data_IF_132172525359
#
_entry.id   IF_132172525359
#
_cell.length_a   1.000
_cell.length_b   1.000
_cell.length_c   1.000
_cell.angle_alpha   90.00
_cell.angle_beta   90.00
_cell.angle_gamma   90.00
#
_symmetry.space_group_name_H-M   'P 1'
#
loop_
_entity.id
_entity.type
_entity.pdbx_description
1 polymer ?
#
# COMPACT_ATOMS: atom_id res chain seq x y z
N UNK A 1 5.34 -4.23 6.22
CA UNK A 1 5.56 -4.22 4.59
C UNK A 1 5.67 -3.03 3.80
N UNK A 2 5.73 -2.88 2.61
CA UNK A 2 6.24 -1.45 2.00
C UNK A 2 5.35 -1.15 0.82
N UNK A 3 5.23 -0.06 0.54
CA UNK A 3 4.72 0.61 -1.00
C UNK A 3 5.90 0.32 -1.90
N UNK A 4 5.51 -0.91 -3.06
CA UNK A 4 6.56 -1.15 -4.22
C UNK A 4 6.25 0.15 -5.33
N UNK A 5 6.26 1.12 -6.15
CA UNK A 5 5.96 1.61 -7.32
C UNK A 5 6.36 0.60 -8.30
N UNK A 6 5.39 0.94 -9.22
CA UNK A 6 5.67 0.17 -10.59
C UNK A 6 5.17 1.30 -11.55
N UNK A 7 6.01 1.11 -12.90
CA UNK A 7 5.22 1.81 -13.64
C UNK A 7 4.88 1.38 -14.63
N UNK A 8 3.81 2.54 -15.36
CA UNK A 8 2.57 1.99 -16.41
C UNK A 8 2.90 2.97 -17.72
N UNK A 9 2.86 2.44 -18.84
CA UNK A 9 2.85 3.14 -20.21
C UNK A 9 1.06 3.29 -20.28
N UNK A 10 0.69 4.31 -20.42
CA UNK A 10 -0.61 4.41 -21.32
C UNK A 10 -0.27 4.90 -22.46
N UNK A 11 -1.10 3.77 -23.73
CA UNK A 11 -0.42 4.02 -24.95
C UNK A 11 -1.29 4.95 -25.75
N UNK A 12 -2.39 5.79 -24.66
CA UNK A 12 -3.88 6.48 -25.85
C UNK A 12 -3.16 8.01 -25.40
N UNK A 13 -2.19 7.77 -23.85
CA UNK A 13 -2.21 9.64 -24.03
C UNK A 13 -0.29 9.78 -23.80
N UNK A 14 0.31 8.38 -24.44
CA UNK A 14 1.64 8.38 -24.59
C UNK A 14 2.26 8.80 -22.94
N UNK A 15 1.87 9.07 -21.57
CA UNK A 15 2.66 9.06 -21.15
C UNK A 15 2.38 8.03 -20.14
N UNK A 16 3.80 8.07 -19.16
CA UNK A 16 4.07 7.07 -18.09
C UNK A 16 3.65 7.37 -16.60
N UNK A 17 3.37 6.33 -15.67
CA UNK A 17 1.98 6.91 -14.78
C UNK A 17 2.45 5.83 -13.40
N UNK A 18 2.80 5.80 -12.80
CA UNK A 18 2.98 4.82 -11.41
C UNK A 18 1.70 4.61 -10.60
N UNK A 19 1.57 3.08 -10.69
CA UNK A 19 0.80 2.45 -9.79
C UNK A 19 1.48 2.02 -8.55
N UNK A 20 0.97 1.92 -7.46
CA UNK A 20 1.47 1.08 -6.02
C UNK A 20 1.08 -0.28 -5.56
N UNK A 21 1.48 -0.50 -5.41
CA UNK A 21 1.28 -2.14 -4.29
C UNK A 21 2.15 -1.95 -2.90
N UNK A 22 1.05 -2.57 -1.70
CA UNK A 22 1.51 -2.85 -0.85
C UNK A 22 2.21 -4.18 -1.02
N UNK A 23 3.66 -4.41 -0.38
CA UNK A 23 4.65 -5.58 -0.70
C UNK A 23 4.89 -6.23 0.40
N UNK A 24 5.13 -7.70 0.85
CA UNK A 24 5.65 -7.70 1.72
C UNK A 24 6.68 -8.73 1.35
N UNK A 25 7.79 -8.17 1.95
CA UNK A 25 9.23 -8.83 1.49
C UNK A 25 9.30 -10.78 2.54
N UNK A 26 9.74 -11.60 1.22
CA UNK A 26 9.87 -13.02 1.77
C UNK A 26 11.41 -13.69 1.82
N UNK A 27 11.79 -14.40 2.24
CA UNK A 27 13.10 -15.09 1.59
C UNK A 27 12.83 -16.40 1.15
N UNK A 28 13.58 -16.86 0.20
CA UNK A 28 13.54 -18.14 -0.04
C UNK A 28 14.70 -18.72 -0.81
N UNK A 29 15.73 -19.76 -0.23
CA UNK A 29 16.35 -20.52 -0.88
C UNK A 29 17.43 -19.61 -1.28
N UNK A 30 17.34 -18.55 -2.04
CA UNK A 30 18.72 -17.79 -2.88
C UNK A 30 18.54 -16.61 -3.37
N UNK A 31 17.39 -15.75 -2.24
CA UNK A 31 16.82 -14.40 -2.57
C UNK A 31 15.71 -13.94 -1.72
N UNK A 32 15.61 -12.58 -2.21
CA UNK A 32 14.82 -11.96 -1.47
C UNK A 32 13.70 -11.69 -2.33
N UNK A 33 12.47 -12.06 -2.38
CA UNK A 33 11.31 -12.06 -3.15
C UNK A 33 10.15 -11.20 -2.46
N UNK A 34 9.40 -10.40 -3.12
CA UNK A 34 8.53 -9.68 -2.93
C UNK A 34 7.11 -10.30 -2.67
N UNK A 35 6.44 -10.43 -2.21
CA UNK A 35 4.67 -10.67 -2.32
C UNK A 35 3.33 -9.71 -2.54
N UNK A 36 2.52 -9.86 -3.31
CA UNK A 36 1.67 -8.45 -3.69
C UNK A 36 0.40 -8.89 -2.51
N UNK A 37 0.13 -7.95 -1.21
CA UNK A 37 -0.95 -7.89 -0.61
C UNK A 37 -1.74 -7.54 -1.01
N UNK A 38 -1.67 -6.33 -1.33
CA UNK A 38 -2.85 -5.37 -1.74
C UNK A 38 -2.27 -4.50 -3.29
N UNK A 39 -3.21 -4.04 -4.04
CA UNK A 39 -3.38 -3.41 -5.17
C UNK A 39 -3.40 -2.30 -4.74
N UNK A 40 -2.77 -0.65 -4.42
CA UNK A 40 -3.03 0.49 -4.36
C UNK A 40 -3.38 1.11 -5.88
N UNK A 41 -3.49 1.00 -6.60
CA UNK A 41 -3.21 2.06 -7.78
C UNK A 41 -2.55 2.96 -8.17
N UNK A 42 -3.12 3.87 -8.16
CA UNK A 42 -2.70 5.02 -8.53
C UNK A 42 -2.76 6.06 -7.11
N UNK A 43 -1.87 6.27 -6.56
CA UNK A 43 -1.27 7.71 -5.12
C UNK A 43 -1.41 8.84 -5.51
N UNK A 44 -2.43 9.69 -6.15
CA UNK A 44 -2.27 10.53 -6.93
C UNK A 44 -2.25 11.54 -5.46
N UNK A 45 -3.27 11.51 -4.22
CA UNK A 45 -3.13 12.06 -2.79
C UNK A 45 -1.90 11.87 -2.33
N UNK A 46 -1.16 11.00 -2.66
CA UNK A 46 0.04 10.88 -1.51
C UNK A 46 1.40 10.99 -2.11
N UNK A 47 1.83 12.05 -2.24
CA UNK A 47 3.01 12.77 -3.52
C UNK A 47 4.24 12.36 -2.31
N UNK A 48 4.36 12.60 -1.53
CA UNK A 48 5.15 12.38 -0.58
C UNK A 48 5.61 10.85 -0.09
N UNK A 49 6.73 10.22 0.13
CA UNK A 49 7.50 9.68 0.75
C UNK A 49 7.25 8.73 2.42
N UNK A 50 7.07 10.37 3.00
CA UNK A 50 7.07 9.36 4.47
C UNK A 50 5.10 9.17 4.31
N UNK A 51 4.06 9.72 3.60
CA UNK A 51 2.72 9.63 3.79
C UNK A 51 2.40 8.36 3.13
N UNK A 52 3.38 7.94 2.40
CA UNK A 52 3.11 6.42 1.52
C UNK A 52 3.87 5.52 2.75
N UNK A 53 5.19 5.45 3.30
CA UNK A 53 5.33 4.76 4.27
C UNK A 53 4.34 4.58 5.73
N UNK A 54 3.83 5.93 6.09
CA UNK A 54 2.94 5.50 7.32
C UNK A 54 1.56 5.17 6.22
N UNK A 55 1.29 5.18 5.30
CA UNK A 55 0.06 4.47 4.86
C UNK A 55 0.33 2.88 4.28
N UNK A 56 1.69 2.55 4.49
CA UNK A 56 2.10 1.07 4.51
C UNK A 56 2.12 0.35 5.90
N UNK A 57 3.00 0.72 7.04
CA UNK A 57 2.46 0.27 8.27
C UNK A 57 1.17 0.80 8.83
N UNK A 58 0.34 1.55 8.63
CA UNK A 58 -1.03 1.14 8.73
C UNK A 58 -1.70 0.48 8.28
N UNK A 59 -1.83 0.64 6.80
CA UNK A 59 -2.47 -1.38 6.41
C UNK A 59 -1.92 -2.12 6.89
N UNK A 60 -0.44 -2.87 7.30
CA UNK A 60 0.28 -3.69 7.96
C UNK A 60 -0.33 -3.76 9.41
N UNK A 61 -0.44 -3.21 10.12
CA UNK A 61 -1.26 -2.74 11.09
C UNK A 61 -2.70 -3.49 11.60
N UNK A 62 -3.73 -3.00 10.74
CA UNK A 62 -4.52 -3.64 10.81
C UNK A 62 -4.89 -4.88 9.69
N UNK A 63 -3.75 -5.17 9.33
CA UNK A 63 -3.68 -6.74 8.72
C UNK A 63 -3.67 -7.99 9.69
N UNK A 64 -2.21 -7.30 10.51
CA UNK A 64 -2.06 -7.89 11.84
C UNK A 64 -2.59 -8.18 13.31
N UNK A 65 -3.51 -6.92 13.10
CA UNK A 65 -3.67 -6.77 14.42
C UNK A 65 -5.21 -6.80 15.14
N UNK A 66 -6.17 -6.48 13.28
CA UNK A 66 -7.45 -6.04 12.86
C UNK A 66 -7.64 -4.53 13.00
N UNK A 67 -9.03 -4.46 12.70
CA UNK A 67 -9.30 -3.19 12.27
C UNK A 67 -9.38 -2.39 13.47
N UNK A 68 -9.49 -2.79 14.51
CA UNK A 68 -9.72 -2.01 15.67
C UNK A 68 -8.39 -1.44 16.22
N UNK A 69 -7.42 -2.12 16.02
CA UNK A 69 -5.95 -1.30 16.29
C UNK A 69 -6.15 -0.48 16.09
N UNK A 70 -5.47 1.15 16.94
CA UNK A 70 -5.54 2.16 17.41
C UNK A 70 -4.14 2.44 16.21
N UNK A 71 -4.19 3.87 15.79
CA UNK A 71 -2.90 4.60 15.27
C UNK A 71 -1.71 4.72 16.54
N UNK A 72 -0.96 3.57 16.07
CA UNK A 72 0.74 3.71 16.89
C UNK A 72 1.04 5.06 16.91
N UNK A 73 1.05 6.28 15.54
CA UNK A 73 1.45 7.66 16.14
C UNK A 73 0.41 8.38 15.50
N UNK A 74 0.42 10.15 15.30
CA UNK A 74 -0.08 10.52 14.92
C UNK A 74 -0.33 10.72 13.14
N UNK A 75 -1.15 10.33 12.50
CA UNK A 75 -1.37 9.53 11.41
C UNK A 75 -2.70 10.44 10.93
N UNK A 76 -2.05 11.66 9.65
CA UNK A 76 -3.23 12.57 9.12
C UNK A 76 -4.32 11.71 8.50
N UNK A 77 -5.43 12.17 8.71
CA UNK A 77 -7.28 11.85 8.30
C UNK A 77 -7.04 11.24 7.49
N UNK A 78 -6.32 11.79 6.29
CA UNK A 78 -6.59 10.80 4.81
C UNK A 78 -5.96 9.38 4.90
N UNK A 79 -4.57 9.72 5.32
CA UNK A 79 -3.74 8.83 5.38
C UNK A 79 -4.77 7.58 6.34
N UNK A 80 -5.35 7.66 6.73
CA UNK A 80 -6.12 6.53 7.97
C UNK A 80 -7.45 6.67 7.27
N UNK A 81 -8.18 7.20 6.15
CA UNK A 81 -9.67 7.14 5.20
C UNK A 81 -8.91 6.36 4.52
N UNK A 82 -7.70 6.21 3.84
CA UNK A 82 -7.06 5.52 2.54
C UNK A 82 -7.01 3.95 3.26
N UNK A 83 -6.03 4.17 4.27
CA UNK A 83 -5.62 2.82 5.08
C UNK A 83 -7.21 1.90 5.08
N UNK A 84 -7.82 2.47 5.75
CA UNK A 84 -9.51 1.85 6.22
C UNK A 84 -10.34 1.65 4.44
N UNK A 85 -9.82 2.20 3.76
CA UNK A 85 -10.26 1.82 1.96
C UNK A 85 -9.93 0.43 1.50
N UNK A 86 -8.42 0.99 1.37
CA UNK A 86 -7.79 -0.53 0.91
C UNK A 86 -7.60 -1.57 1.93
N UNK A 87 -7.65 -1.45 3.30
CA UNK A 87 -8.24 -3.05 3.91
C UNK A 87 -9.40 -3.36 3.54
N UNK A 88 -10.67 -2.57 3.55
CA UNK A 88 -11.67 -3.13 3.26
C UNK A 88 -11.91 -3.40 2.04
N UNK A 89 -11.28 -3.03 0.58
CA UNK A 89 -11.15 -3.57 -0.36
C UNK A 89 -10.46 -5.03 -0.74
N UNK A 90 -9.70 -5.24 0.20
CA UNK A 90 -9.21 -6.61 0.68
C UNK A 90 -9.96 -7.54 1.14
N UNK A 91 -10.08 -7.24 2.25
CA UNK A 91 -11.18 -8.41 2.81
C UNK A 91 -12.61 -8.36 2.55
N UNK A 92 -13.21 -7.90 1.17
CA UNK A 92 -14.08 -8.20 0.55
C UNK A 92 -13.67 -9.38 -0.64
N UNK A 93 -12.70 -9.90 -1.30
CA UNK A 93 -12.17 -10.42 -1.96
C UNK A 93 -12.03 -11.86 -1.27
N UNK A 94 -11.72 -11.85 -0.20
CA UNK A 94 -11.49 -13.59 0.32
C UNK A 94 -12.10 -13.85 1.11
#
# INVERSE_FOLDING_TARGET
MFIKPSSKYNKLTKERYFIYKLCESYRRDWGTYHHIIINLSKLEELKDAEHKRQLALRIEDMLKNGKNSLPIDTIDEKTEKLAQYFYKYNKAKT
#
